data_IF_937262932984
#
_entry.id   IF_937262932984
#
_cell.length_a   1.000
_cell.length_b   1.000
_cell.length_c   1.000
_cell.angle_alpha   90.00
_cell.angle_beta   90.00
_cell.angle_gamma   90.00
#
_symmetry.space_group_name_H-M   'P 1'
#
loop_
_entity.id
_entity.type
_entity.pdbx_description
1 polymer ?
#
# COMPACT_ATOMS: atom_id res chain seq x y z
N UNK A 1 20.08 -9.37 -1.83
CA UNK A 1 19.58 -8.85 -0.44
C UNK A 1 18.88 -7.13 -0.02
N UNK A 2 17.84 -7.14 -0.79
CA UNK A 2 16.94 -6.62 -0.64
C UNK A 2 15.67 -6.43 0.56
N UNK A 3 16.57 -5.60 1.70
CA UNK A 3 15.66 -5.66 2.55
C UNK A 3 14.30 -5.30 2.53
N UNK A 4 13.23 -5.65 2.66
CA UNK A 4 11.66 -5.11 2.50
C UNK A 4 11.81 -3.97 3.05
N UNK A 5 12.26 -3.12 2.78
CA UNK A 5 12.18 -2.03 3.80
C UNK A 5 10.87 -0.95 3.56
N UNK A 6 9.92 -0.61 3.48
CA UNK A 6 8.32 -0.50 3.17
C UNK A 6 8.82 0.89 3.57
N UNK A 7 8.47 1.51 2.16
CA UNK A 7 8.55 2.78 1.21
C UNK A 7 7.23 3.15 1.70
N UNK A 8 7.26 4.72 2.61
CA UNK A 8 6.01 5.40 2.81
C UNK A 8 5.58 6.68 1.74
N UNK A 9 4.94 6.30 1.16
CA UNK A 9 4.09 6.97 -0.18
C UNK A 9 2.94 7.83 -0.15
N UNK A 10 3.32 9.00 -0.96
CA UNK A 10 2.08 10.08 -0.76
C UNK A 10 1.13 9.34 -1.62
N UNK A 11 -0.07 9.54 -1.30
CA UNK A 11 -1.66 9.25 -1.84
C UNK A 11 -2.57 10.60 -2.08
N UNK A 12 -3.24 10.33 -2.57
CA UNK A 12 -4.53 11.59 -3.02
C UNK A 12 -5.98 10.58 -2.21
N UNK A 13 -6.71 11.75 -2.09
CA UNK A 13 -8.10 11.13 -1.77
C UNK A 13 -8.82 11.90 -3.34
N UNK A 14 -9.92 10.50 -3.82
CA UNK A 14 -10.36 11.12 -4.97
C UNK A 14 -11.93 10.56 -4.82
N UNK A 15 -13.06 10.97 -3.80
CA UNK A 15 -14.58 10.62 -3.23
C UNK A 15 -14.06 9.19 -2.23
N UNK A 16 -14.10 8.27 -3.00
CA UNK A 16 -14.21 7.07 -2.00
C UNK A 16 -12.59 5.85 -2.29
N UNK A 17 -12.20 6.80 -2.77
CA UNK A 17 -10.65 6.33 -3.67
C UNK A 17 -9.44 6.77 -2.84
N UNK A 18 -8.69 6.01 -2.66
CA UNK A 18 -7.10 6.73 -2.50
C UNK A 18 -6.30 6.32 -3.47
N UNK A 19 -5.63 7.03 -4.32
CA UNK A 19 -4.89 7.13 -5.13
C UNK A 19 -3.21 7.17 -4.99
N UNK A 20 -2.53 6.37 -5.56
CA UNK A 20 -1.07 6.71 -5.74
C UNK A 20 -0.30 6.41 -7.06
N UNK A 21 0.56 7.16 -7.53
CA UNK A 21 0.96 7.38 -8.86
C UNK A 21 2.26 6.18 -9.20
N UNK A 22 2.48 5.11 -8.33
CA UNK A 22 3.41 4.76 -8.25
C UNK A 22 2.67 3.02 -8.50
N UNK A 23 3.42 2.32 -9.39
CA UNK A 23 3.05 0.88 -9.22
C UNK A 23 3.79 -0.36 -8.17
N UNK A 24 3.57 -1.07 -7.70
CA UNK A 24 4.04 -1.76 -6.62
C UNK A 24 3.61 -3.24 -6.76
N UNK A 25 4.59 -4.43 -6.60
CA UNK A 25 3.97 -6.33 -7.04
C UNK A 25 3.18 -6.31 -5.36
N UNK A 26 3.69 -5.33 -4.06
CA UNK A 26 2.65 -5.44 -2.85
C UNK A 26 3.00 -4.17 -2.26
N UNK A 27 1.85 -4.09 -1.59
CA UNK A 27 2.17 -2.96 -0.69
C UNK A 27 0.79 -3.02 0.68
N UNK A 28 1.08 -2.37 1.72
CA UNK A 28 0.31 -2.31 3.00
C UNK A 28 -0.95 -0.96 3.08
N UNK A 29 -1.85 -1.18 3.12
CA UNK A 29 -2.24 -0.10 3.59
C UNK A 29 -2.38 -0.10 5.32
N UNK A 30 -2.45 0.47 5.88
CA UNK A 30 -2.33 0.64 7.58
C UNK A 30 -2.97 1.96 8.45
N UNK A 31 -4.20 1.46 8.86
CA UNK A 31 -5.45 2.46 10.24
C UNK A 31 -5.19 2.06 10.97
N UNK A 32 -5.22 3.37 11.38
CA UNK A 32 -4.86 3.15 12.73
C UNK A 32 -3.19 3.72 13.71
N UNK A 33 -2.86 3.97 14.81
CA UNK A 33 -2.08 4.42 14.98
C UNK A 33 -1.26 3.14 16.28
N UNK A 34 -1.88 2.91 17.04
CA UNK A 34 -0.78 1.60 18.02
C UNK A 34 -1.60 0.57 17.99
N UNK A 35 -2.05 0.51 17.91
CA UNK A 35 -3.39 -1.02 17.24
C UNK A 35 -3.83 -1.12 15.67
N UNK A 36 -2.85 -0.86 14.51
CA UNK A 36 -3.01 -0.89 13.18
C UNK A 36 -3.83 -1.99 12.61
N UNK A 37 -4.99 -1.81 12.18
CA UNK A 37 -5.60 -2.64 11.06
C UNK A 37 -4.66 -2.66 9.28
N UNK A 38 -4.23 -3.51 9.12
CA UNK A 38 -3.51 -3.78 8.35
C UNK A 38 -3.99 -4.73 6.89
N UNK A 39 -4.39 -3.82 6.03
CA UNK A 39 -4.89 -4.75 5.36
C UNK A 39 -3.48 -4.85 3.86
N UNK A 40 -2.87 -5.86 3.07
CA UNK A 40 -2.04 -6.10 2.36
C UNK A 40 -2.74 -6.19 1.07
N UNK A 41 -2.24 -5.83 -0.27
CA UNK A 41 -2.64 -5.77 -1.50
C UNK A 41 -1.38 -6.22 -1.69
N UNK A 42 -1.68 -7.26 -2.84
CA UNK A 42 -0.93 -8.28 -3.85
C UNK A 42 -1.31 -7.92 -5.24
N UNK A 43 -0.38 -7.58 -6.00
CA UNK A 43 -0.98 -7.66 -7.40
C UNK A 43 -0.69 -9.17 -8.10
N UNK A 44 -2.36 -9.54 -8.55
CA UNK A 44 -2.45 -10.97 -9.10
C UNK A 44 -1.91 -10.84 -10.45
N UNK A 45 -0.71 -11.22 -10.11
CA UNK A 45 -0.21 -10.93 -12.08
C UNK A 45 -0.29 -12.36 -12.38
N UNK A 46 -2.19 -12.51 -12.95
CA UNK A 46 -2.38 -13.58 -13.64
C UNK A 46 -2.07 -13.10 -15.22
N UNK A 47 -0.60 -13.72 -15.44
CA UNK A 47 -0.42 -13.80 -16.76
C UNK A 47 -0.90 -14.98 -17.31
#
# INVERSE_FOLDING_TARGET
TDSGDSALVNYRVKGRYYVVDRLFDKAELRLGEKKQQVVKIIRDDKS
#
